data_IF_292446552722
#
_entry.id   IF_292446552722
#
_cell.length_a   1.000
_cell.length_b   1.000
_cell.length_c   1.000
_cell.angle_alpha   90.00
_cell.angle_beta   90.00
_cell.angle_gamma   90.00
#
_symmetry.space_group_name_H-M   'P 1'
#
loop_
_entity.id
_entity.type
_entity.pdbx_description
1 polymer ?
#
# COMPACT_ATOMS: atom_id res chain seq x y z
N UNK A 1 -24.21 -39.63 37.75
CA UNK A 1 -24.56 -38.84 36.77
C UNK A 1 -23.36 -37.39 36.50
N UNK A 2 -23.39 -37.97 34.82
CA UNK A 2 -23.11 -37.57 34.21
C UNK A 2 -23.67 -36.06 33.17
N UNK A 3 -22.91 -34.69 33.42
CA UNK A 3 -23.64 -33.84 33.21
C UNK A 3 -23.00 -33.79 31.35
N UNK A 4 -23.82 -33.29 30.50
CA UNK A 4 -23.34 -33.03 28.81
C UNK A 4 -22.71 -32.03 28.83
N UNK A 5 -21.47 -31.97 27.79
CA UNK A 5 -20.38 -31.30 26.75
C UNK A 5 -21.17 -30.41 26.08
N UNK A 6 -21.40 -29.14 26.31
CA UNK A 6 -21.74 -27.92 25.74
C UNK A 6 -20.87 -28.18 24.19
N UNK A 7 -20.86 -28.85 23.26
CA UNK A 7 -20.48 -28.51 21.83
C UNK A 7 -20.37 -26.93 20.95
N UNK A 8 -19.43 -26.60 20.78
CA UNK A 8 -19.42 -24.94 20.39
C UNK A 8 -20.01 -25.35 18.87
N UNK A 9 -21.12 -24.19 19.00
CA UNK A 9 -21.87 -24.36 17.24
C UNK A 9 -21.00 -23.93 16.43
N UNK A 10 -20.18 -24.33 15.47
CA UNK A 10 -19.45 -24.14 14.40
C UNK A 10 -20.67 -23.15 13.41
N UNK A 11 -19.35 -22.30 13.26
CA UNK A 11 -20.47 -21.11 12.14
C UNK A 11 -20.87 -21.77 10.81
N UNK A 12 -22.41 -22.16 10.78
CA UNK A 12 -22.79 -23.16 9.67
C UNK A 12 -22.00 -21.95 8.40
N UNK A 13 -21.13 -22.80 7.66
CA UNK A 13 -20.93 -22.29 6.27
C UNK A 13 -21.78 -22.60 5.13
N UNK A 14 -22.78 -21.81 4.92
CA UNK A 14 -23.79 -21.76 3.71
C UNK A 14 -23.58 -22.40 2.48
N UNK A 15 -23.66 -23.95 2.24
CA UNK A 15 -22.80 -24.14 0.64
C UNK A 15 -23.05 -23.23 -0.32
N UNK A 16 -22.12 -22.87 -0.95
CA UNK A 16 -22.18 -22.34 -2.11
C UNK A 16 -23.34 -22.81 -3.33
N UNK A 17 -24.48 -21.78 -2.90
CA UNK A 17 -25.33 -21.72 -4.47
C UNK A 17 -24.49 -21.46 -6.22
N UNK A 18 -24.62 -22.10 -6.73
CA UNK A 18 -24.27 -21.65 -8.26
C UNK A 18 -24.65 -20.60 -8.61
N UNK A 19 -24.56 -19.61 -8.84
CA UNK A 19 -24.73 -18.46 -9.69
C UNK A 19 -25.21 -18.05 -10.96
N UNK A 20 -26.50 -18.82 -11.16
CA UNK A 20 -27.17 -19.28 -12.63
C UNK A 20 -27.28 -18.14 -13.44
N UNK A 21 -27.78 -16.81 -12.74
CA UNK A 21 -28.63 -16.25 -13.42
C UNK A 21 -27.09 -15.15 -13.54
N UNK A 22 -26.00 -15.02 -13.20
CA UNK A 22 -24.68 -14.34 -14.17
C UNK A 22 -24.20 -15.84 -14.74
N UNK A 23 -24.16 -16.96 -14.60
CA UNK A 23 -24.02 -17.75 -15.97
C UNK A 23 -25.06 -17.29 -17.37
N UNK A 24 -26.02 -16.87 -16.83
CA UNK A 24 -27.07 -16.29 -17.98
C UNK A 24 -26.57 -15.10 -18.55
N UNK A 25 -25.87 -14.03 -17.85
CA UNK A 25 -25.71 -13.02 -18.13
C UNK A 25 -24.50 -12.89 -19.57
N UNK A 26 -23.62 -14.15 -18.83
CA UNK A 26 -22.78 -14.30 -19.88
C UNK A 26 -23.13 -14.90 -20.67
N UNK A 27 -23.98 -15.48 -21.36
CA UNK A 27 -24.74 -16.17 -22.68
C UNK A 27 -24.19 -17.05 -23.43
N UNK A 28 -23.45 -17.13 -24.36
CA UNK A 28 -22.65 -18.10 -25.56
C UNK A 28 -21.02 -17.80 -25.32
N UNK A 29 -20.85 -16.23 -24.57
CA UNK A 29 -19.18 -16.22 -24.22
C UNK A 29 -18.53 -17.35 -23.56
N UNK A 30 -17.34 -17.65 -24.05
CA UNK A 30 -16.64 -18.46 -23.04
C UNK A 30 -15.99 -17.12 -21.93
N UNK A 31 -15.41 -18.20 -20.63
CA UNK A 31 -15.46 -17.49 -19.35
C UNK A 31 -14.41 -16.08 -19.90
N UNK A 32 -13.08 -16.38 -20.67
CA UNK A 32 -12.04 -15.64 -21.09
C UNK A 32 -12.87 -14.25 -22.11
N UNK A 33 -13.36 -14.88 -22.84
CA UNK A 33 -14.47 -13.59 -23.23
C UNK A 33 -15.35 -12.62 -22.76
N UNK A 34 -15.92 -13.34 -21.95
CA UNK A 34 -16.66 -12.57 -20.74
C UNK A 34 -15.57 -12.02 -19.72
N UNK A 35 -14.90 -12.09 -19.91
CA UNK A 35 -13.66 -11.71 -18.91
C UNK A 35 -13.36 -10.14 -19.29
N UNK A 36 -12.43 -10.68 -20.31
CA UNK A 36 -12.51 -9.88 -21.46
C UNK A 36 -13.37 -8.48 -21.69
N UNK A 37 -14.57 -8.74 -21.97
CA UNK A 37 -15.91 -7.76 -22.14
C UNK A 37 -16.05 -7.01 -20.81
N UNK A 38 -15.56 -7.46 -19.60
CA UNK A 38 -15.91 -7.73 -18.07
C UNK A 38 -14.70 -6.24 -17.87
N UNK A 39 -13.61 -6.70 -18.14
CA UNK A 39 -12.39 -5.01 -18.74
C UNK A 39 -12.60 -4.08 -19.41
N UNK A 40 -13.19 -4.24 -20.46
CA UNK A 40 -13.44 -3.23 -21.29
C UNK A 40 -14.26 -2.19 -21.01
N UNK A 41 -15.44 -2.75 -20.48
CA UNK A 41 -16.30 -1.98 -19.97
C UNK A 41 -16.20 -1.13 -18.32
N UNK A 42 -14.94 -1.99 -17.85
CA UNK A 42 -14.34 -1.00 -16.88
C UNK A 42 -13.62 0.02 -17.46
N UNK A 43 -12.66 0.14 -18.60
CA UNK A 43 -11.95 0.92 -19.11
C UNK A 43 -12.99 2.26 -19.12
N UNK A 44 -13.98 1.70 -19.82
CA UNK A 44 -15.12 2.75 -20.19
C UNK A 44 -15.48 3.69 -19.16
N UNK A 45 -15.78 3.53 -17.91
CA UNK A 45 -15.80 4.00 -16.91
C UNK A 45 -14.66 4.22 -15.73
N UNK A 46 -13.55 4.42 -16.76
CA UNK A 46 -12.47 4.71 -15.28
C UNK A 46 -12.07 3.75 -14.22
N UNK A 47 -12.50 2.35 -14.59
CA UNK A 47 -12.65 1.37 -13.30
C UNK A 47 -11.43 0.53 -13.85
N UNK A 48 -10.61 0.02 -12.89
CA UNK A 48 -9.25 -1.10 -13.02
C UNK A 48 -10.14 -2.24 -12.31
N UNK A 49 -10.39 -3.15 -13.11
CA UNK A 49 -10.23 -4.62 -12.72
C UNK A 49 -9.40 -5.33 -13.79
N UNK A 50 -8.92 -6.36 -12.67
CA UNK A 50 -8.51 -8.03 -13.89
C UNK A 50 -9.20 -8.87 -13.81
N UNK A 51 -10.46 -8.56 -14.49
CA UNK A 51 -11.49 -9.94 -14.27
C UNK A 51 -10.88 -11.11 -15.54
N UNK A 52 -10.80 -12.25 -14.78
CA UNK A 52 -10.14 -13.13 -15.94
C UNK A 52 -10.79 -14.62 -15.94
N UNK A 53 -11.10 -15.36 -16.78
CA UNK A 53 -11.75 -16.91 -16.58
C UNK A 53 -12.27 -17.24 -15.71
N UNK A 54 -11.05 -17.50 -14.61
CA UNK A 54 -11.06 -18.13 -13.67
C UNK A 54 -12.09 -17.33 -12.66
N UNK A 55 -12.20 -16.08 -12.80
CA UNK A 55 -13.04 -14.81 -11.49
C UNK A 55 -13.95 -15.36 -12.03
N UNK A 56 -14.34 -15.50 -13.72
CA UNK A 56 -16.11 -15.65 -14.21
C UNK A 56 -16.24 -17.06 -13.48
N UNK A 57 -14.96 -18.14 -13.66
CA UNK A 57 -16.15 -19.03 -13.30
C UNK A 57 -16.28 -19.45 -11.48
N UNK A 58 -15.38 -18.73 -10.63
CA UNK A 58 -15.81 -18.34 -9.15
C UNK A 58 -17.07 -17.73 -8.51
N UNK A 59 -17.17 -16.84 -10.21
CA UNK A 59 -18.46 -15.90 -9.51
C UNK A 59 -19.77 -17.01 -9.76
N UNK A 60 -19.94 -17.84 -10.89
CA UNK A 60 -20.39 -18.86 -11.43
C UNK A 60 -20.57 -19.80 -10.50
N UNK A 61 -19.48 -20.43 -9.78
CA UNK A 61 -19.79 -21.77 -8.82
C UNK A 61 -20.27 -20.81 -7.47
N UNK A 62 -20.55 -19.93 -7.10
CA UNK A 62 -21.03 -19.05 -6.08
C UNK A 62 -20.34 -19.21 -5.31
N UNK A 63 -18.70 -18.85 -5.21
CA UNK A 63 -17.61 -18.40 -4.46
C UNK A 63 -17.54 -17.15 -4.07
N UNK A 64 -18.13 -16.37 -5.13
CA UNK A 64 -18.16 -14.93 -4.75
C UNK A 64 -19.56 -14.59 -5.07
N UNK A 65 -19.68 -14.58 -3.53
CA UNK A 65 -21.11 -14.22 -3.17
C UNK A 65 -21.52 -12.69 -3.61
N UNK A 66 -20.40 -11.95 -3.08
CA UNK A 66 -20.95 -9.94 -3.58
C UNK A 66 -19.80 -10.08 -4.01
N UNK A 67 -19.49 -9.41 -5.56
CA UNK A 67 -18.34 -8.52 -6.14
C UNK A 67 -17.65 -7.33 -5.36
N UNK A 68 -16.78 -7.08 -5.37
CA UNK A 68 -16.19 -5.52 -4.65
C UNK A 68 -16.68 -4.79 -5.30
N UNK A 69 -16.45 -3.65 -4.67
CA UNK A 69 -16.85 -2.00 -4.92
C UNK A 69 -16.51 -1.90 -6.84
N UNK A 70 -15.77 -1.87 -7.22
CA UNK A 70 -15.32 -1.70 -8.83
C UNK A 70 -15.96 -2.67 -9.85
N UNK A 71 -15.56 -4.06 -9.51
CA UNK A 71 -16.63 -5.06 -10.14
C UNK A 71 -18.00 -4.63 -9.77
N UNK A 72 -18.48 -4.15 -9.04
CA UNK A 72 -19.94 -3.89 -9.17
C UNK A 72 -20.32 -2.88 -9.53
N UNK A 73 -19.52 -1.87 -10.13
CA UNK A 73 -19.86 -0.50 -10.75
C UNK A 73 -19.49 -0.89 -12.51
N UNK A 74 -18.47 -1.88 -12.37
CA UNK A 74 -18.48 -2.34 -13.70
C UNK A 74 -19.74 -3.13 -14.36
N UNK A 75 -20.35 -4.39 -13.52
CA UNK A 75 -21.65 -4.83 -14.16
C UNK A 75 -22.65 -4.31 -13.77
N UNK A 76 -22.78 -3.15 -13.19
CA UNK A 76 -23.98 -2.12 -13.27
C UNK A 76 -23.56 -0.98 -14.47
N UNK A 77 -22.77 -1.20 -14.97
CA UNK A 77 -22.43 -0.36 -16.33
C UNK A 77 -22.73 -1.58 -17.59
N UNK A 78 -22.26 -2.74 -17.34
CA UNK A 78 -22.21 -3.49 -18.54
C UNK A 78 -23.93 -3.86 -18.70
N UNK A 79 -24.58 -4.31 -17.76
CA UNK A 79 -26.33 -3.84 -17.71
C UNK A 79 -26.83 -3.59 -16.52
N UNK A 80 -27.12 -2.01 -17.69
CA UNK A 80 -28.07 -1.09 -17.24
C UNK A 80 -29.27 -1.64 -16.69
N UNK A 81 -30.07 -1.07 -15.11
CA UNK A 81 -30.82 -1.53 -14.71
C UNK A 81 -31.12 -2.58 -14.11
N UNK A 82 -29.99 -3.44 -14.34
CA UNK A 82 -30.09 -4.53 -13.05
C UNK A 82 -29.47 -4.40 -11.57
N UNK A 83 -29.55 -4.79 -10.97
CA UNK A 83 -29.07 -4.72 -9.43
C UNK A 83 -28.57 -6.11 -8.93
N UNK A 84 -27.63 -6.12 -8.45
CA UNK A 84 -27.03 -7.35 -7.64
C UNK A 84 -27.54 -8.51 -7.18
N UNK A 85 -28.68 -8.22 -7.04
CA UNK A 85 -29.79 -9.45 -6.72
C UNK A 85 -30.36 -9.98 -7.90
N UNK A 86 -30.32 -9.63 -8.79
CA UNK A 86 -30.72 -9.51 -10.40
C UNK A 86 -29.54 -10.53 -10.90
N UNK A 87 -28.57 -10.28 -10.96
CA UNK A 87 -27.13 -10.99 -11.17
C UNK A 87 -26.64 -11.96 -10.24
N UNK A 88 -27.48 -12.34 -9.58
CA UNK A 88 -27.21 -13.55 -8.55
C UNK A 88 -26.30 -13.26 -7.24
N UNK A 89 -25.92 -11.77 -7.07
CA UNK A 89 -25.31 -11.67 -5.93
C UNK A 89 -26.07 -11.72 -4.89
N UNK A 90 -25.58 -11.98 -3.62
CA UNK A 90 -26.09 -11.75 -2.48
C UNK A 90 -25.80 -9.93 -1.82
N UNK A 91 -27.04 -9.39 -1.83
CA UNK A 91 -26.50 -8.37 -1.12
C UNK A 91 -25.63 -8.09 -0.11
N UNK A 92 -24.89 -7.19 0.23
CA UNK A 92 -23.75 -6.67 0.67
C UNK A 92 -23.97 -6.51 2.22
N UNK A 93 -25.12 -6.00 2.91
CA UNK A 93 -25.55 -6.09 4.11
C UNK A 93 -25.98 -7.43 4.38
N UNK A 94 -26.15 -8.63 3.72
CA UNK A 94 -26.24 -9.78 4.00
C UNK A 94 -24.93 -11.04 3.59
N UNK A 95 -23.94 -10.26 2.90
CA UNK A 95 -22.76 -10.73 3.15
C UNK A 95 -21.91 -10.77 4.32
N UNK A 96 -22.19 -9.30 4.66
CA UNK A 96 -21.00 -8.32 5.92
C UNK A 96 -21.69 -8.90 6.93
N UNK A 97 -22.94 -9.31 7.24
CA UNK A 97 -23.65 -9.42 8.51
C UNK A 97 -24.21 -7.89 9.50
N UNK A 98 -24.67 -6.87 8.32
CA UNK A 98 -25.30 -6.01 8.77
C UNK A 98 -26.68 -5.39 7.92
N UNK A 99 -27.71 -5.93 8.58
CA UNK A 99 -28.94 -4.89 8.48
C UNK A 99 -29.31 -4.44 8.89
N UNK A 100 -30.03 -3.19 8.20
CA UNK A 100 -30.21 -1.65 9.09
C UNK A 100 -29.95 -0.49 9.21
N UNK A 101 -29.28 0.21 8.63
CA UNK A 101 -30.11 1.84 9.02
C UNK A 101 -29.49 2.48 7.39
N UNK A 102 -30.46 3.20 7.29
CA UNK A 102 -30.32 3.77 5.73
C UNK A 102 -30.20 5.41 6.02
N UNK A 103 -29.88 5.80 5.46
CA UNK A 103 -29.62 7.38 4.73
C UNK A 103 -29.79 8.35 5.41
N UNK A 104 -28.45 9.31 5.63
CA UNK A 104 -28.82 10.89 5.62
C UNK A 104 -27.84 11.49 5.19
N UNK A 105 -28.07 12.23 3.84
CA UNK A 105 -27.27 13.49 3.16
C UNK A 105 -25.92 13.15 2.94
N UNK A 106 -25.93 13.07 1.62
CA UNK A 106 -24.32 13.34 0.54
C UNK A 106 -24.92 14.38 0.38
N UNK A 107 -23.77 15.81 -0.16
CA UNK A 107 -23.84 16.85 -1.41
C UNK A 107 -22.66 17.51 -0.77
N UNK A 108 -22.19 18.23 -2.10
CA UNK A 108 -20.59 17.80 -2.39
C UNK A 108 -20.08 19.44 -2.91
N UNK A 109 -18.71 19.81 -3.31
CA UNK A 109 -18.08 20.53 -4.10
C UNK A 109 -16.66 20.71 -4.21
N UNK A 110 -15.93 20.06 -5.36
CA UNK A 110 -15.33 20.55 -6.46
C UNK A 110 -14.05 21.78 -5.99
N UNK A 111 -13.31 21.73 -6.50
CA UNK A 111 -11.96 21.39 -7.91
C UNK A 111 -11.91 22.13 -8.31
N UNK A 112 -9.98 22.37 -7.72
CA UNK A 112 -8.93 22.79 -8.71
C UNK A 112 -8.85 24.56 -9.67
N UNK A 113 -8.25 24.81 -10.20
CA UNK A 113 -6.81 24.74 -10.62
C UNK A 113 -5.08 25.42 -10.88
N UNK A 114 -3.90 24.96 -11.02
CA UNK A 114 -2.74 24.98 -11.64
C UNK A 114 -1.77 26.02 -10.84
N UNK A 115 -0.63 26.13 -11.32
CA UNK A 115 0.27 25.71 -12.26
C UNK A 115 1.96 25.89 -12.38
N UNK A 116 2.79 25.25 -12.57
CA UNK A 116 3.95 25.30 -13.23
C UNK A 116 5.26 26.60 -12.46
N UNK A 117 6.54 25.30 -12.33
CA UNK A 117 8.08 26.02 -12.84
C UNK A 117 8.49 26.55 -12.54
N UNK A 118 9.94 26.11 -12.32
CA UNK A 118 10.68 25.58 -12.90
C UNK A 118 12.07 25.68 -12.34
N UNK A 119 12.58 25.17 -11.79
CA UNK A 119 14.50 24.40 -11.92
C UNK A 119 15.15 25.59 -11.38
N UNK A 120 16.95 25.32 -10.76
CA UNK A 120 17.78 24.71 -11.65
C UNK A 120 18.85 24.52 -10.02
N UNK A 121 19.20 23.23 -9.77
CA UNK A 121 20.50 22.60 -9.76
C UNK A 121 21.84 23.47 -9.81
N UNK A 122 23.06 22.72 -8.69
CA UNK A 122 24.06 22.14 -9.35
C UNK A 122 24.70 21.49 -7.41
N UNK A 123 24.70 19.93 -7.92
CA UNK A 123 26.07 19.04 -7.82
C UNK A 123 26.41 18.66 -6.80
N UNK A 124 27.10 17.68 -6.67
CA UNK A 124 26.97 15.82 -7.13
C UNK A 124 27.64 15.55 -6.31
N UNK A 125 27.46 14.02 -6.58
CA UNK A 125 27.24 12.72 -5.99
C UNK A 125 28.97 11.62 -6.43
N UNK A 126 29.59 11.18 -5.52
CA UNK A 126 30.21 10.53 -6.11
C UNK A 126 30.63 9.29 -6.92
N UNK A 127 31.75 9.70 -7.52
CA UNK A 127 32.79 8.41 -8.26
C UNK A 127 33.01 7.40 -8.78
N UNK A 128 31.85 6.87 -9.38
CA UNK A 128 31.99 5.82 -10.25
C UNK A 128 30.96 5.83 -11.43
N UNK A 129 30.84 7.30 -11.65
CA UNK A 129 30.62 7.64 -13.36
C UNK A 129 32.51 8.49 -13.52
N UNK A 130 33.54 8.44 -12.86
CA UNK A 130 34.82 9.60 -13.00
C UNK A 130 35.28 9.30 -14.35
N UNK A 131 35.61 8.36 -14.77
CA UNK A 131 36.16 7.77 -16.23
C UNK A 131 35.11 7.42 -17.57
N UNK A 132 34.21 8.10 -17.96
CA UNK A 132 33.54 8.30 -19.00
C UNK A 132 32.88 9.79 -19.34
N UNK A 133 32.96 10.60 -18.53
CA UNK A 133 32.93 12.39 -18.67
C UNK A 133 33.86 13.20 -19.01
N UNK A 134 35.74 12.89 -18.71
CA UNK A 134 36.74 13.26 -19.01
C UNK A 134 37.11 13.16 -20.51
N UNK A 135 36.22 13.90 -21.19
CA UNK A 135 36.13 14.50 -22.78
C UNK A 135 35.12 14.69 -23.47
N UNK A 136 34.83 15.86 -23.40
CA UNK A 136 33.20 16.73 -24.68
C UNK A 136 33.12 18.17 -23.97
N UNK A 137 33.24 18.60 -24.68
CA UNK A 137 33.06 20.07 -24.17
C UNK A 137 31.66 20.22 -24.56
N UNK A 138 30.63 21.61 -24.10
CA UNK A 138 30.01 21.86 -23.49
C UNK A 138 28.25 22.02 -24.57
N UNK A 139 28.45 20.56 -25.68
CA UNK A 139 27.18 20.05 -26.47
C UNK A 139 26.55 18.97 -26.00
N UNK A 140 26.58 18.67 -24.99
CA UNK A 140 25.94 17.21 -24.90
C UNK A 140 25.11 17.78 -23.34
N UNK A 141 24.29 18.66 -22.81
CA UNK A 141 23.76 18.83 -21.55
C UNK A 141 22.11 18.45 -22.71
N UNK A 142 21.96 18.05 -23.62
CA UNK A 142 20.81 17.96 -24.17
C UNK A 142 20.22 16.38 -24.13
N UNK A 143 21.15 15.41 -23.38
CA UNK A 143 21.42 13.74 -23.65
C UNK A 143 20.86 13.78 -22.00
N UNK A 144 20.62 13.87 -20.86
CA UNK A 144 19.88 13.29 -19.75
C UNK A 144 18.91 13.72 -19.39
N UNK A 145 17.98 14.23 -19.96
CA UNK A 145 16.43 14.77 -19.58
C UNK A 145 15.84 13.45 -20.07
N UNK A 146 16.19 12.44 -20.82
CA UNK A 146 15.44 11.19 -21.44
C UNK A 146 15.59 9.92 -20.99
N UNK A 147 16.26 9.73 -19.52
CA UNK A 147 16.33 8.42 -19.14
C UNK A 147 15.59 8.98 -17.30
N UNK A 148 14.12 8.88 -17.11
CA UNK A 148 13.75 9.06 -15.41
C UNK A 148 13.85 7.50 -14.79
N UNK A 149 14.44 7.76 -13.76
CA UNK A 149 14.84 6.09 -13.19
C UNK A 149 13.43 5.00 -13.01
N UNK A 150 12.44 6.21 -13.16
CA UNK A 150 11.24 4.80 -13.21
C UNK A 150 10.74 4.35 -14.65
N UNK A 151 11.62 4.64 -15.70
CA UNK A 151 11.59 4.31 -17.13
C UNK A 151 12.29 3.19 -17.36
N UNK A 152 13.27 3.47 -16.21
CA UNK A 152 14.07 1.81 -15.65
C UNK A 152 13.33 0.65 -15.27
N UNK A 153 12.28 0.83 -14.51
CA UNK A 153 11.81 -0.66 -14.26
C UNK A 153 10.46 -0.88 -15.40
N UNK A 154 10.64 -0.62 -16.47
CA UNK A 154 10.14 -1.37 -17.73
C UNK A 154 9.64 -2.81 -17.96
N UNK A 155 9.02 -3.23 -17.91
CA UNK A 155 9.02 -4.46 -18.16
C UNK A 155 8.74 -5.06 -19.75
N UNK A 156 9.77 -5.63 -20.56
CA UNK A 156 9.80 -6.05 -21.82
C UNK A 156 8.34 -6.88 -22.06
N UNK A 157 8.27 -6.29 -23.57
CA UNK A 157 6.82 -7.71 -24.24
C UNK A 157 7.57 -8.57 -24.68
N UNK A 158 7.26 -9.58 -24.67
CA UNK A 158 7.96 -11.14 -25.69
C UNK A 158 8.22 -10.81 -26.91
N UNK A 159 9.89 -11.62 -27.19
CA UNK A 159 10.40 -10.69 -28.47
C UNK A 159 9.51 -10.93 -29.92
N UNK A 160 8.57 -11.28 -29.68
CA UNK A 160 7.95 -12.52 -30.78
C UNK A 160 6.46 -11.84 -30.93
N UNK A 161 5.89 -11.57 -31.79
CA UNK A 161 4.22 -11.30 -31.61
C UNK A 161 3.66 -12.44 -31.47
N UNK A 162 2.73 -12.12 -30.55
CA UNK A 162 1.99 -13.50 -30.35
C UNK A 162 2.90 -14.74 -29.29
N UNK A 163 4.04 -14.39 -29.19
CA UNK A 163 5.07 -15.27 -28.47
C UNK A 163 4.50 -15.25 -26.93
N UNK A 164 4.85 -16.60 -26.58
CA UNK A 164 4.18 -16.98 -24.85
C UNK A 164 5.24 -16.16 -24.21
N UNK A 165 5.18 -16.00 -22.98
CA UNK A 165 6.08 -15.17 -21.48
C UNK A 165 7.09 -16.07 -21.31
N UNK A 166 8.65 -16.21 -21.35
CA UNK A 166 9.77 -17.07 -20.84
C UNK A 166 10.00 -16.30 -19.48
N UNK A 167 10.99 -17.23 -19.25
CA UNK A 167 12.09 -16.65 -17.67
C UNK A 167 12.86 -15.13 -17.97
N UNK A 168 13.03 -14.69 -18.87
CA UNK A 168 13.27 -13.44 -19.29
C UNK A 168 12.05 -12.11 -18.57
N UNK A 169 11.07 -12.63 -19.41
CA UNK A 169 9.82 -12.04 -19.14
C UNK A 169 10.25 -11.53 -17.27
N UNK A 170 9.58 -13.36 -16.55
CA UNK A 170 9.62 -13.44 -15.35
C UNK A 170 10.78 -12.22 -14.65
N UNK A 171 11.95 -12.53 -14.92
CA UNK A 171 12.77 -12.49 -14.46
C UNK A 171 12.81 -10.79 -14.27
N UNK A 172 12.59 -9.83 -15.50
CA UNK A 172 11.97 -8.63 -15.74
C UNK A 172 10.87 -7.90 -14.69
N UNK A 173 10.13 -8.77 -14.37
CA UNK A 173 9.16 -8.40 -13.46
C UNK A 173 9.08 -8.10 -12.49
N UNK A 174 10.13 -8.84 -11.87
CA UNK A 174 10.74 -9.88 -10.72
C UNK A 174 11.71 -8.19 -10.43
N UNK A 175 12.54 -7.65 -11.41
CA UNK A 175 13.24 -6.52 -11.40
C UNK A 175 13.08 -5.08 -11.16
N UNK A 176 11.60 -5.18 -11.78
CA UNK A 176 10.99 -4.15 -11.85
C UNK A 176 10.20 -3.64 -10.27
N UNK A 177 9.72 -5.01 -9.53
CA UNK A 177 9.36 -4.67 -8.20
C UNK A 177 10.35 -3.98 -7.10
N UNK A 178 11.59 -4.58 -7.47
CA UNK A 178 12.83 -4.49 -6.73
C UNK A 178 13.66 -2.76 -7.35
N UNK A 179 12.90 -2.17 -8.20
CA UNK A 179 13.43 -1.00 -8.90
C UNK A 179 12.54 0.19 -8.30
N UNK A 180 11.47 -0.40 -8.33
CA UNK A 180 10.38 0.64 -7.71
C UNK A 180 10.71 0.65 -6.05
N UNK A 181 10.95 -0.18 -5.21
CA UNK A 181 11.06 -0.24 -3.94
C UNK A 181 12.45 0.61 -3.70
N UNK A 182 13.47 0.56 -4.27
CA UNK A 182 14.82 1.24 -4.10
C UNK A 182 14.52 2.45 -4.27
N UNK A 183 13.67 3.06 -5.58
CA UNK A 183 12.95 4.27 -5.78
C UNK A 183 12.00 4.86 -4.85
N UNK A 184 11.51 3.79 -3.96
CA UNK A 184 10.55 4.94 -3.00
C UNK A 184 11.38 5.24 -1.75
N UNK A 185 12.11 4.18 -1.32
CA UNK A 185 13.10 4.27 -0.25
C UNK A 185 13.89 5.87 -0.28
N UNK A 186 14.16 6.26 -0.88
CA UNK A 186 14.96 7.46 -1.23
C UNK A 186 14.27 8.64 -1.78
N UNK A 187 13.02 8.19 -2.61
CA UNK A 187 12.38 9.26 -3.57
C UNK A 187 10.73 9.60 -2.86
N UNK A 188 10.55 8.65 -2.03
CA UNK A 188 9.01 8.46 -1.70
C UNK A 188 8.17 8.89 -2.46
N UNK A 189 7.08 7.95 -2.76
CA UNK A 189 5.97 7.63 -3.47
C UNK A 189 5.19 8.52 -4.54
N UNK A 190 5.71 9.78 -4.03
CA UNK A 190 5.16 10.65 -5.22
C UNK A 190 5.99 11.46 -6.55
N UNK A 191 5.32 11.57 -7.68
CA UNK A 191 6.21 11.13 -9.01
C UNK A 191 6.41 9.70 -9.64
N UNK A 192 6.78 8.41 -8.33
CA UNK A 192 6.77 7.40 -8.84
C UNK A 192 5.29 6.53 -9.10
N UNK A 193 4.15 6.93 -8.31
CA UNK A 193 2.85 5.46 -8.31
C UNK A 193 2.14 5.66 -9.89
N UNK A 194 2.02 6.89 -10.33
CA UNK A 194 1.52 7.20 -11.94
C UNK A 194 2.23 6.26 -13.18
N UNK A 195 3.98 6.27 -12.71
CA UNK A 195 4.65 5.34 -13.47
C UNK A 195 4.76 3.81 -13.78
N UNK A 196 5.12 3.46 -11.87
CA UNK A 196 4.73 2.01 -11.57
C UNK A 196 3.25 1.45 -12.18
N UNK A 197 2.43 2.15 -12.46
CA UNK A 197 1.28 1.27 -12.94
C UNK A 197 1.45 0.90 -14.50
N UNK A 198 2.34 1.43 -14.88
CA UNK A 198 3.10 0.33 -16.56
C UNK A 198 3.56 -1.12 -16.64
N UNK A 199 4.61 -0.95 -15.52
CA UNK A 199 5.41 -2.14 -15.03
C UNK A 199 4.10 -3.39 -14.70
N UNK A 200 3.22 -3.25 -13.77
CA UNK A 200 2.36 -4.05 -13.29
C UNK A 200 1.17 -3.77 -14.64
N UNK A 201 0.83 -3.05 -15.65
CA UNK A 201 0.07 -3.74 -16.46
C UNK A 201 0.32 -4.38 -17.22
N UNK A 202 2.13 -4.27 -17.72
CA UNK A 202 2.45 -5.21 -18.55
C UNK A 202 3.20 -6.56 -17.93
N UNK A 203 3.11 -6.55 -16.40
CA UNK A 203 3.26 -8.07 -15.92
C UNK A 203 1.64 -8.81 -16.44
N UNK A 204 0.55 -8.21 -16.71
CA UNK A 204 -1.01 -8.78 -16.48
C UNK A 204 -0.86 -9.28 -17.72
N UNK A 205 -0.59 -8.02 -19.02
CA UNK A 205 -0.64 -8.64 -20.13
C UNK A 205 0.49 -9.88 -20.38
N UNK A 206 1.26 -9.98 -19.53
CA UNK A 206 2.22 -11.26 -19.91
C UNK A 206 1.23 -12.56 -19.27
N UNK A 207 0.93 -12.22 -18.54
CA UNK A 207 -0.22 -13.11 -17.68
C UNK A 207 -1.16 -13.49 -18.81
N UNK A 208 -1.76 -12.43 -19.15
CA UNK A 208 -3.19 -12.60 -20.27
C UNK A 208 -2.38 -13.32 -21.37
N UNK A 209 -1.19 -13.32 -22.12
CA UNK A 209 -0.64 -13.74 -23.87
C UNK A 209 -0.52 -15.69 -23.15
N UNK A 210 -0.25 -15.97 -22.21
CA UNK A 210 0.05 -17.29 -21.92
C UNK A 210 1.04 -17.01 -21.73
N UNK A 211 2.06 -18.51 -21.24
CA UNK A 211 2.86 -18.72 -20.50
C UNK A 211 3.79 -20.16 -20.98
N UNK A 212 4.95 -20.13 -21.27
CA UNK A 212 5.33 -21.26 -21.91
C UNK A 212 5.50 -22.49 -20.87
N UNK A 213 6.04 -22.31 -19.40
CA UNK A 213 5.89 -23.39 -18.67
C UNK A 213 5.54 -22.64 -17.48
N UNK A 214 5.27 -23.83 -16.70
CA UNK A 214 4.30 -23.70 -15.36
C UNK A 214 5.15 -22.93 -14.13
N UNK A 215 6.40 -23.41 -14.06
CA UNK A 215 7.59 -22.56 -13.30
C UNK A 215 7.92 -21.08 -13.45
N UNK A 216 7.49 -20.82 -15.19
CA UNK A 216 7.44 -19.58 -15.56
C UNK A 216 5.94 -18.73 -14.96
N UNK A 217 5.07 -19.78 -15.29
CA UNK A 217 3.53 -18.98 -14.64
C UNK A 217 3.42 -18.63 -13.43
N UNK A 218 4.24 -19.58 -12.39
CA UNK A 218 4.04 -19.28 -10.81
C UNK A 218 4.99 -18.25 -10.24
N UNK A 219 6.42 -17.63 -11.35
CA UNK A 219 6.92 -16.54 -10.84
C UNK A 219 6.45 -15.12 -11.51
N UNK A 220 5.92 -15.49 -12.86
CA UNK A 220 5.14 -14.44 -13.36
C UNK A 220 3.53 -13.90 -12.11
N UNK A 221 2.84 -15.03 -11.66
CA UNK A 221 1.57 -14.72 -10.80
C UNK A 221 2.48 -14.13 -9.38
N UNK A 222 3.29 -14.57 -8.86
CA UNK A 222 3.95 -13.85 -7.21
C UNK A 222 4.58 -12.69 -7.82
N UNK A 223 5.18 -12.38 -9.30
CA UNK A 223 5.92 -11.01 -9.21
C UNK A 223 5.13 -10.15 -9.91
N UNK A 224 4.03 -10.66 -10.31
CA UNK A 224 2.54 -9.46 -10.71
C UNK A 224 1.64 -9.01 -9.23
N UNK A 225 1.70 -9.60 -8.53
CA UNK A 225 1.48 -9.66 -6.66
C UNK A 225 2.14 -9.15 -6.15
N UNK A 226 3.33 -8.91 -6.44
CA UNK A 226 4.53 -7.99 -5.92
C UNK A 226 4.31 -6.62 -6.47
N UNK A 227 4.38 -6.49 -7.57
CA UNK A 227 4.25 -5.23 -8.37
C UNK A 227 3.17 -4.42 -7.78
N UNK A 228 1.76 -5.30 -7.79
CA UNK A 228 0.25 -5.05 -7.16
C UNK A 228 0.60 -4.38 -5.63
N UNK A 229 0.98 -5.32 -4.74
CA UNK A 229 1.89 -4.44 -3.67
C UNK A 229 2.39 -3.23 -3.58
N UNK A 230 3.22 -3.44 -4.56
CA UNK A 230 4.89 -2.05 -4.75
C UNK A 230 3.55 -1.07 -4.84
N UNK A 231 2.71 -1.49 -5.67
CA UNK A 231 2.05 -0.02 -6.85
C UNK A 231 1.16 0.43 -5.32
N UNK A 232 0.13 -0.57 -4.78
CA UNK A 232 -0.66 -0.19 -3.62
C UNK A 232 0.11 0.57 -2.18
N UNK A 233 1.49 0.71 -2.23
CA UNK A 233 2.40 0.91 -1.39
C UNK A 233 2.42 2.41 -1.91
N UNK A 234 2.64 2.87 -3.30
CA UNK A 234 2.86 3.98 -3.67
C UNK A 234 1.93 4.91 -3.78
N UNK A 235 0.30 4.58 -3.69
CA UNK A 235 -1.34 5.04 -3.57
C UNK A 235 -1.12 5.34 -2.22
N UNK A 236 -1.01 4.25 -1.50
CA UNK A 236 -1.31 4.46 -0.31
C UNK A 236 -0.16 5.65 0.99
N UNK A 237 0.80 5.56 0.22
CA UNK A 237 1.55 6.79 0.64
C UNK A 237 1.48 8.75 0.16
N UNK A 238 1.07 8.32 -1.59
CA UNK A 238 0.30 9.77 -1.73
C UNK A 238 -0.75 9.81 -1.45
N UNK A 239 -1.61 9.10 -0.55
CA UNK A 239 -2.53 9.86 0.12
C UNK A 239 -3.83 8.91 -0.93
N UNK A 240 -3.70 8.22 -1.69
CA UNK A 240 -5.16 7.49 -2.58
C UNK A 240 -5.58 6.13 -1.80
N UNK A 241 -6.10 6.11 -0.89
CA UNK A 241 -6.47 4.78 -0.04
C UNK A 241 -7.41 3.89 -0.86
N UNK A 242 -8.43 4.48 -1.86
CA UNK A 242 -8.89 4.20 -2.97
C UNK A 242 -8.01 2.81 -3.57
N UNK A 243 -7.29 3.33 -4.15
CA UNK A 243 -6.62 3.15 -5.33
C UNK A 243 -5.64 1.90 -4.18
N UNK A 244 -4.81 2.10 -3.34
CA UNK A 244 -4.20 1.42 -2.46
C UNK A 244 -4.99 -0.22 -2.11
N UNK A 245 -6.55 0.24 -1.74
CA UNK A 245 -6.94 -0.67 -1.53
C UNK A 245 -7.50 -1.89 -2.82
N UNK A 246 -7.68 -1.67 -3.60
CA UNK A 246 -7.89 -2.09 -4.81
C UNK A 246 -6.29 -2.94 -5.51
N UNK A 247 -5.27 -2.33 -5.09
CA UNK A 247 -3.97 -3.15 -5.55
C UNK A 247 -3.87 -3.99 -4.41
N UNK A 248 -4.24 -3.80 -3.32
CA UNK A 248 -3.48 -4.66 -2.13
C UNK A 248 -4.87 -6.07 -2.17
N UNK A 249 -5.74 -5.62 -2.68
CA UNK A 249 -7.48 -6.67 -2.85
C UNK A 249 -6.61 -7.49 -4.08
N UNK A 250 -6.35 -7.16 -4.97
CA UNK A 250 -5.50 -7.88 -6.27
C UNK A 250 -4.54 -8.58 -6.02
N UNK A 251 -3.46 -8.18 -5.33
CA UNK A 251 -2.61 -8.89 -4.49
C UNK A 251 -2.85 -10.08 -4.29
N UNK A 252 -3.86 -10.18 -3.36
CA UNK A 252 -4.35 -11.09 -2.40
C UNK A 252 -4.64 -11.85 -3.08
N UNK A 253 -5.92 -11.47 -4.12
CA UNK A 253 -6.47 -12.44 -5.22
C UNK A 253 -5.56 -13.46 -5.84
N UNK A 254 -4.49 -12.72 -5.99
CA UNK A 254 -3.49 -13.35 -6.97
C UNK A 254 -2.54 -14.61 -5.94
N UNK A 255 -1.88 -14.00 -5.02
CA UNK A 255 -1.44 -14.87 -3.79
C UNK A 255 -2.41 -16.00 -3.66
N UNK A 256 -4.14 -16.02 -3.69
CA UNK A 256 -4.77 -17.39 -3.39
C UNK A 256 -4.78 -18.10 -4.63
N UNK A 257 -4.64 -17.38 -6.25
CA UNK A 257 -4.92 -18.29 -7.26
C UNK A 257 -3.48 -18.83 -7.00
N UNK A 258 -2.35 -18.40 -6.98
CA UNK A 258 -1.06 -19.19 -6.94
C UNK A 258 -1.06 -20.05 -5.96
N UNK A 259 -1.42 -19.99 -4.59
CA UNK A 259 -1.29 -20.31 -3.13
C UNK A 259 0.29 -20.03 -2.81
N UNK A 260 0.77 -18.80 -2.66
CA UNK A 260 1.44 -18.08 -1.97
C UNK A 260 1.41 -17.81 -0.92
N UNK A 261 1.62 -18.10 0.40
CA UNK A 261 1.40 -18.13 1.64
C UNK A 261 2.23 -16.42 1.75
N UNK A 262 3.36 -16.49 1.07
CA UNK A 262 4.11 -15.29 1.59
C UNK A 262 3.77 -14.24 1.36
N UNK A 263 3.08 -13.93 0.07
CA UNK A 263 2.90 -13.14 -0.73
C UNK A 263 1.59 -12.44 -0.32
N UNK A 264 0.51 -13.91 0.04
CA UNK A 264 -0.69 -13.45 1.10
C UNK A 264 -0.51 -12.77 2.49
N UNK A 265 0.03 -12.87 2.92
CA UNK A 265 0.62 -12.42 4.05
C UNK A 265 0.96 -11.10 3.90
N UNK A 266 2.04 -10.71 2.88
CA UNK A 266 2.54 -9.10 2.29
C UNK A 266 1.46 -8.38 2.39
N UNK A 267 0.39 -8.76 1.20
CA UNK A 267 -1.25 -8.40 1.00
C UNK A 267 -1.60 -7.65 2.15
N UNK A 268 -1.85 -8.50 3.00
CA UNK A 268 -2.51 -8.57 4.56
C UNK A 268 -1.77 -7.58 5.27
N UNK A 269 -0.51 -7.74 5.56
CA UNK A 269 0.50 -6.57 6.12
C UNK A 269 0.22 -4.94 5.54
N UNK A 270 -0.02 -5.23 3.91
CA UNK A 270 -0.32 -3.50 3.94
C UNK A 270 -1.61 -3.25 3.99
N UNK A 271 -2.80 -4.25 4.03
CA UNK A 271 -4.20 -3.85 4.11
C UNK A 271 -4.41 -3.68 5.81
N UNK A 272 -3.75 -4.01 6.45
CA UNK A 272 -3.82 -4.16 8.04
C UNK A 272 -2.96 -2.56 8.21
N UNK A 273 -2.16 -1.98 7.64
CA UNK A 273 -1.39 -0.70 7.34
C UNK A 273 -2.64 0.26 7.40
N UNK A 274 -3.13 0.05 5.75
CA UNK A 274 -4.10 0.60 5.06
C UNK A 274 -5.25 1.33 5.99
N UNK A 275 -5.54 -0.02 7.08
CA UNK A 275 -7.06 -0.31 7.23
C UNK A 275 -6.93 1.02 9.11
N UNK A 276 -6.01 0.86 9.38
CA UNK A 276 -5.35 2.08 10.60
C UNK A 276 -5.32 3.25 10.02
N UNK A 277 -4.81 3.70 8.85
CA UNK A 277 -4.36 5.15 8.50
C UNK A 277 -5.63 5.48 8.31
N UNK A 278 -6.88 4.51 7.49
CA UNK A 278 -7.96 4.80 6.86
C UNK A 278 -8.91 4.96 7.82
N UNK A 279 -8.76 5.10 9.15
CA UNK A 279 -9.71 5.37 10.72
C UNK A 279 -10.63 3.87 10.49
N UNK A 280 -10.22 2.59 9.98
CA UNK A 280 -10.80 1.34 10.25
C UNK A 280 -10.02 0.14 11.15
N UNK A 281 -10.01 0.52 12.53
CA UNK A 281 -8.77 -0.44 13.57
C UNK A 281 -9.65 -1.72 13.43
N UNK A 282 -10.43 -1.68 13.01
CA UNK A 282 -11.19 -3.18 13.41
C UNK A 282 -10.91 -3.81 11.98
N UNK A 283 -10.83 -3.46 11.18
CA UNK A 283 -9.87 -3.96 9.80
C UNK A 283 -8.93 -4.02 9.83
N UNK A 284 -7.75 -3.12 10.62
CA UNK A 284 -6.58 -3.34 10.76
C UNK A 284 -6.41 -4.41 11.30
N UNK A 285 -6.80 -5.02 12.49
CA UNK A 285 -6.29 -5.92 13.61
C UNK A 285 -7.05 -7.38 13.05
N UNK A 286 -7.89 -7.11 12.35
CA UNK A 286 -8.71 -8.70 11.16
C UNK A 286 -7.26 -8.90 10.40
N UNK A 287 -6.89 -7.84 9.35
CA UNK A 287 -6.00 -7.87 8.27
C UNK A 287 -5.15 -8.55 9.04
N UNK A 288 -4.49 -8.00 10.34
CA UNK A 288 -3.03 -7.85 10.63
C UNK A 288 -3.12 -9.51 11.08
N UNK A 289 -4.28 -10.61 11.82
CA UNK A 289 -4.26 -11.74 12.20
C UNK A 289 -4.33 -12.43 11.55
N UNK A 290 -5.07 -12.55 9.89
CA UNK A 290 -4.90 -13.02 8.42
C UNK A 290 -3.61 -13.04 8.23
N UNK A 291 -2.97 -11.99 8.60
CA UNK A 291 -1.26 -11.99 7.69
C UNK A 291 -0.61 -12.93 8.95
N UNK A 292 -0.86 -12.79 10.15
CA UNK A 292 -0.05 -13.75 10.75
C UNK A 292 -0.47 -15.18 10.32
N UNK A 293 -1.56 -15.85 10.08
CA UNK A 293 -1.88 -17.18 10.34
C UNK A 293 -1.32 -17.57 8.41
N UNK A 294 -1.33 -16.67 7.77
CA UNK A 294 -0.86 -16.88 6.14
C UNK A 294 0.74 -17.62 6.40
N UNK A 295 1.57 -16.30 7.22
CA UNK A 295 2.79 -16.25 7.38
C UNK A 295 3.47 -17.28 8.29
N UNK A 296 2.80 -17.90 9.31
CA UNK A 296 2.63 -19.21 10.32
C UNK A 296 3.38 -20.19 9.87
N UNK A 297 3.48 -20.59 8.90
CA UNK A 297 4.56 -21.48 8.68
C UNK A 297 5.62 -21.47 7.63
N UNK A 298 5.53 -20.04 7.39
CA UNK A 298 6.89 -19.63 6.50
C UNK A 298 8.17 -19.84 7.35
N UNK A 299 8.28 -19.94 8.44
CA UNK A 299 9.48 -19.91 9.33
C UNK A 299 10.16 -18.49 9.50
N UNK A 300 9.58 -17.09 9.40
CA UNK A 300 9.82 -15.73 9.48
C UNK A 300 9.58 -15.52 10.75
N UNK A 301 10.56 -15.24 11.87
CA UNK A 301 10.35 -14.66 13.11
C UNK A 301 9.93 -12.94 12.96
N UNK A 302 10.85 -12.63 11.89
CA UNK A 302 11.41 -11.12 11.50
C UNK A 302 9.62 -10.76 10.31
N UNK A 303 9.45 -11.40 9.86
CA UNK A 303 7.70 -10.97 9.32
C UNK A 303 6.64 -11.29 10.46
N UNK A 304 6.72 -12.02 11.63
CA UNK A 304 5.67 -12.51 12.32
C UNK A 304 5.68 -11.72 13.74
N UNK A 305 6.65 -10.60 13.72
CA UNK A 305 6.86 -9.64 14.67
C UNK A 305 6.42 -8.09 13.90
N UNK A 306 6.71 -8.05 12.47
CA UNK A 306 5.94 -7.06 11.79
C UNK A 306 4.12 -6.99 11.88
N UNK A 307 4.11 -8.10 11.18
CA UNK A 307 2.74 -8.39 11.31
C UNK A 307 2.05 -8.50 12.83
N UNK A 308 2.55 -8.81 14.03
CA UNK A 308 2.06 -8.47 15.61
C UNK A 308 2.26 -6.68 15.28
N UNK A 309 3.30 -6.40 15.10
CA UNK A 309 3.32 -4.69 15.42
C UNK A 309 1.62 -4.08 14.32
N UNK A 310 1.37 -4.68 13.27
CA UNK A 310 0.36 -4.39 12.75
C UNK A 310 -1.14 -4.27 13.48
N UNK A 311 -1.16 -5.13 13.76
CA UNK A 311 -2.17 -5.86 14.86
C UNK A 311 -1.98 -4.82 16.62
N UNK A 312 -0.80 -4.54 16.90
CA UNK A 312 -0.73 -3.53 17.84
C UNK A 312 -1.31 -1.85 17.39
N UNK A 313 -0.73 -1.73 16.27
CA UNK A 313 -1.13 -0.52 15.77
C UNK A 313 -2.61 -0.49 15.42
N UNK A 314 -3.85 -1.78 15.60
CA UNK A 314 -5.13 -1.68 15.11
C UNK A 314 -5.75 -1.43 16.69
N UNK A 315 -5.40 -2.34 17.45
CA UNK A 315 -5.45 -2.38 18.82
C UNK A 315 -5.61 -1.03 19.59
N UNK A 316 -4.22 -0.20 19.42
CA UNK A 316 -4.06 0.77 19.96
C UNK A 316 -5.04 2.24 19.15
N UNK A 317 -5.57 2.12 18.32
CA UNK A 317 -6.72 3.11 17.32
C UNK A 317 -7.81 2.47 17.91
N UNK A 318 -8.08 1.28 18.34
CA UNK A 318 -9.36 1.25 19.17
C UNK A 318 -9.30 1.39 20.70
N UNK A 319 -8.19 2.15 20.90
CA UNK A 319 -8.41 2.13 22.32
C UNK A 319 -7.73 1.25 23.56
N UNK A 320 -7.54 0.05 22.88
CA UNK A 320 -7.53 -1.00 23.75
C UNK A 320 -5.72 -1.35 24.01
N UNK A 321 -5.65 -0.42 25.21
CA UNK A 321 -4.54 -0.34 25.51
C UNK A 321 -3.53 -2.07 25.75
N UNK A 322 -4.79 -3.03 26.49
CA UNK A 322 -4.06 -4.41 26.77
C UNK A 322 -3.69 -5.33 25.93
N UNK A 323 -4.79 -5.04 24.58
CA UNK A 323 -4.50 -5.70 23.07
C UNK A 323 -3.34 -5.45 22.73
N UNK A 324 -3.00 -4.11 22.79
CA UNK A 324 -1.64 -3.14 22.06
C UNK A 324 -0.64 -3.65 22.80
N UNK A 325 -0.45 -3.86 24.50
CA UNK A 325 0.61 -4.36 24.88
C UNK A 325 0.82 -5.72 24.70
N UNK A 326 0.21 -6.57 24.74
CA UNK A 326 0.08 -7.91 24.47
C UNK A 326 0.55 -8.08 23.10
N UNK A 327 0.16 -7.49 21.88
CA UNK A 327 0.60 -7.34 20.55
C UNK A 327 2.17 -6.86 20.32
N UNK A 328 2.39 -5.77 21.11
CA UNK A 328 3.85 -5.24 21.39
C UNK A 328 4.66 -6.34 21.81
N UNK A 329 4.45 -6.46 22.88
CA UNK A 329 5.32 -7.91 23.51
C UNK A 329 5.69 -9.12 22.84
N UNK A 330 4.54 -9.43 22.14
CA UNK A 330 5.10 -10.35 21.37
C UNK A 330 5.86 -9.81 20.13
N UNK A 331 5.57 -8.96 19.16
CA UNK A 331 6.42 -8.56 18.37
C UNK A 331 8.00 -8.29 18.78
N UNK A 332 8.03 -7.67 19.97
CA UNK A 332 9.37 -7.52 20.38
C UNK A 332 10.28 -9.06 20.89
N UNK A 333 9.58 -9.89 20.87
CA UNK A 333 10.21 -11.51 21.64
C UNK A 333 10.02 -12.04 20.41
N UNK A 334 9.63 -11.55 18.83
CA UNK A 334 10.16 -12.22 17.41
C UNK A 334 10.83 -11.49 17.00
N UNK A 335 10.76 -10.04 17.07
CA UNK A 335 12.21 -9.58 16.72
C UNK A 335 13.71 -10.31 16.91
N UNK A 336 13.41 -10.40 18.38
CA UNK A 336 14.66 -10.74 19.20
C UNK A 336 15.39 -12.40 18.57
N UNK A 337 13.98 -13.15 17.92
CA UNK A 337 14.78 -14.10 17.28
C UNK A 337 15.31 -13.98 16.04
N UNK A 338 15.68 -12.48 15.33
CA UNK A 338 16.79 -12.24 14.49
C UNK A 338 16.04 -12.87 13.22
N UNK A 339 17.58 -12.48 12.11
CA UNK A 339 17.21 -12.77 10.79
C UNK A 339 17.32 -14.44 10.44
N UNK A 340 16.21 -14.75 9.65
CA UNK A 340 16.25 -16.19 8.77
C UNK A 340 16.40 -16.17 7.28
N UNK A 341 16.51 -17.79 6.71
CA UNK A 341 17.20 -17.51 5.28
C UNK A 341 15.72 -17.32 4.53
N UNK A 342 14.42 -17.69 5.16
CA UNK A 342 13.39 -17.60 4.67
C UNK A 342 12.95 -15.93 4.75
N UNK A 343 13.15 -15.07 5.55
CA UNK A 343 12.96 -13.84 5.27
C UNK A 343 12.28 -13.40 3.82
N UNK A 344 11.15 -12.59 3.56
CA UNK A 344 10.94 -12.18 2.48
C UNK A 344 12.02 -10.97 2.12
N UNK A 345 12.48 -11.03 0.74
CA UNK A 345 13.48 -9.76 0.45
C UNK A 345 13.00 -8.56 0.60
N UNK A 346 11.49 -8.05 0.94
CA UNK A 346 10.80 -7.19 0.85
C UNK A 346 10.99 -6.69 2.61
N UNK A 347 11.30 -7.13 3.46
CA UNK A 347 11.82 -6.98 4.81
C UNK A 347 12.77 -6.27 5.16
N UNK A 348 13.61 -5.76 3.91
CA UNK A 348 14.96 -4.90 4.62
C UNK A 348 14.65 -4.08 5.32
N UNK A 349 13.60 -2.94 5.31
CA UNK A 349 13.62 -2.06 5.97
C UNK A 349 12.86 -2.21 7.14
N UNK A 350 12.69 -3.70 7.92
CA UNK A 350 12.47 -3.56 9.07
C UNK A 350 12.96 -3.82 10.12
N UNK A 351 14.01 -2.75 10.80
CA UNK A 351 15.12 -3.27 11.26
C UNK A 351 14.75 -2.35 12.94
N UNK A 352 15.64 -2.50 14.05
CA UNK A 352 15.39 -1.88 15.07
C UNK A 352 14.53 -0.19 14.99
N UNK A 353 15.42 0.42 14.07
CA UNK A 353 14.58 1.77 13.84
C UNK A 353 12.90 1.94 13.52
N UNK A 354 12.63 0.78 12.49
CA UNK A 354 11.16 0.67 11.99
C UNK A 354 10.34 -0.28 13.79
N UNK A 355 10.87 -1.10 14.19
CA UNK A 355 10.24 -1.60 15.34
C UNK A 355 10.18 -0.46 16.35
N UNK A 356 11.20 0.31 16.72
CA UNK A 356 11.05 1.36 17.59
C UNK A 356 9.75 2.41 17.17
N UNK A 357 10.00 3.08 15.58
CA UNK A 357 8.65 3.87 14.94
C UNK A 357 7.65 3.25 15.38
N UNK A 358 7.36 2.31 14.61
CA UNK A 358 5.77 1.51 14.51
C UNK A 358 5.34 1.32 15.99
N UNK A 359 6.09 0.86 17.44
CA UNK A 359 6.02 1.01 18.93
C UNK A 359 5.29 2.59 19.03
N UNK A 360 6.28 3.83 18.58
CA UNK A 360 6.02 5.12 18.84
C UNK A 360 4.40 5.41 18.68
N UNK A 361 3.78 5.31 17.30
CA UNK A 361 2.57 4.81 17.07
C UNK A 361 1.40 4.53 17.82
N UNK A 362 1.92 3.29 18.04
CA UNK A 362 0.71 2.74 19.34
C UNK A 362 0.64 3.67 20.28
N UNK A 363 1.78 4.02 21.15
CA UNK A 363 1.57 4.55 21.85
C UNK A 363 1.28 6.27 22.07
N UNK A 364 1.39 6.47 20.76
CA UNK A 364 0.82 7.90 20.31
C UNK A 364 -0.77 7.70 20.20
N UNK A 365 -1.41 6.64 19.64
CA UNK A 365 -2.41 6.18 18.98
C UNK A 365 -3.36 6.36 20.77
N UNK A 366 -2.58 5.58 21.49
CA UNK A 366 -2.78 5.34 22.91
C UNK A 366 -3.13 6.62 23.38
N UNK A 367 -2.39 7.91 23.43
CA UNK A 367 -2.45 9.20 24.10
C UNK A 367 -1.02 9.59 25.23
N UNK A 368 -0.31 8.30 25.20
CA UNK A 368 1.10 8.31 25.79
C UNK A 368 2.10 8.56 24.85
N UNK A 369 1.81 10.07 24.60
CA UNK A 369 2.85 11.48 23.81
C UNK A 369 4.36 11.31 24.40
N UNK A 370 4.46 11.34 25.71
CA UNK A 370 6.06 10.90 26.62
C UNK A 370 6.87 9.68 25.78
N UNK A 371 5.88 8.88 25.97
CA UNK A 371 6.76 7.42 25.44
C UNK A 371 6.83 7.54 24.41
N UNK A 372 5.88 7.76 23.26
CA UNK A 372 5.74 7.56 21.83
C UNK A 372 6.92 8.71 21.46
N UNK A 373 7.00 10.14 22.08
CA UNK A 373 8.62 10.89 21.52
C UNK A 373 9.55 9.85 21.95
N UNK A 374 9.91 9.53 22.73
CA UNK A 374 11.19 8.79 23.02
C UNK A 374 11.26 7.63 22.26
N UNK A 375 10.24 6.71 21.70
CA UNK A 375 10.66 5.97 20.90
C UNK A 375 10.87 6.20 19.43
N UNK A 376 9.57 7.61 19.09
CA UNK A 376 9.95 8.18 17.99
C UNK A 376 11.79 8.84 17.85
N UNK A 377 12.20 9.37 18.70
CA UNK A 377 13.58 9.65 19.12
C UNK A 377 14.45 8.62 18.25
N UNK A 378 14.49 7.34 19.32
CA UNK A 378 15.25 6.17 18.89
C UNK A 378 15.18 5.66 17.43
N UNK A 379 13.61 5.82 16.87
CA UNK A 379 13.79 5.76 15.76
C UNK A 379 14.50 6.03 14.60
N UNK A 380 14.69 7.69 14.79
CA UNK A 380 15.57 8.61 13.77
C UNK A 380 17.11 8.59 14.18
N UNK A 381 17.27 8.40 15.48
CA UNK A 381 18.38 7.85 15.48
C UNK A 381 18.81 6.44 14.98
N UNK A 382 18.29 5.82 15.09
CA UNK A 382 19.16 4.11 14.19
C UNK A 382 18.61 3.89 13.18
N UNK A 383 18.16 4.86 12.50
CA UNK A 383 17.97 4.63 11.17
C UNK A 383 18.66 4.96 10.04
N UNK A 384 19.02 3.88 9.41
CA UNK A 384 20.31 3.93 8.00
C UNK A 384 19.99 5.09 7.25
N UNK A 385 20.55 6.53 7.24
CA UNK A 385 20.50 7.19 6.17
C UNK A 385 19.95 7.06 4.95
N UNK A 386 20.22 5.86 4.26
CA UNK A 386 19.66 5.38 2.80
C UNK A 386 17.92 5.57 2.74
N UNK A 387 17.14 5.41 4.49
CA UNK A 387 16.05 4.98 4.19
C UNK A 387 15.37 6.41 4.74
N UNK A 388 16.07 7.62 3.71
CA UNK A 388 15.56 9.02 4.10
C UNK A 388 14.36 9.26 4.24
N UNK A 389 13.41 8.98 3.53
CA UNK A 389 11.58 8.99 3.76
C UNK A 389 11.07 8.18 4.64
N UNK A 390 12.22 7.06 5.41
CA UNK A 390 11.61 6.67 6.77
C UNK A 390 12.23 7.62 8.14
N UNK A 391 13.11 8.47 8.06
CA UNK A 391 13.93 9.45 8.45
C UNK A 391 12.59 10.29 8.89
N UNK A 392 12.31 10.75 7.56
CA UNK A 392 11.15 12.12 7.38
C UNK A 392 9.65 11.37 8.05
N UNK A 393 9.46 10.60 7.83
CA UNK A 393 8.52 9.69 8.28
C UNK A 393 8.47 9.98 10.06
N UNK A 394 9.55 9.40 10.77
CA UNK A 394 9.50 9.42 12.16
C UNK A 394 9.97 10.76 12.73
N UNK A 395 10.71 11.48 12.21
CA UNK A 395 10.57 12.92 12.15
C UNK A 395 9.55 13.94 12.49
N UNK A 396 8.90 13.49 11.41
CA UNK A 396 7.28 13.95 11.59
C UNK A 396 6.42 13.83 12.71
N UNK A 397 6.36 12.20 12.86
CA UNK A 397 5.98 11.45 14.37
C UNK A 397 6.34 12.33 15.73
N UNK A 398 7.40 12.36 15.77
CA UNK A 398 8.03 12.71 16.63
C UNK A 398 7.69 14.57 16.97
N UNK A 399 7.62 15.12 15.79
CA UNK A 399 7.06 16.58 15.87
C UNK A 399 5.47 16.52 16.51
N UNK A 400 4.75 15.69 15.89
CA UNK A 400 3.13 15.14 16.63
C UNK A 400 3.47 14.65 17.73
N UNK A 401 4.44 13.94 18.51
CA UNK A 401 4.30 13.17 19.34
C UNK A 401 4.30 14.71 20.36
N UNK A 402 5.47 15.16 20.06
CA UNK A 402 6.07 16.62 21.30
C UNK A 402 5.02 17.70 20.95
N UNK A 403 4.13 17.84 20.12
CA UNK A 403 3.11 18.49 20.25
C UNK A 403 1.98 18.13 21.21
N UNK A 404 1.79 17.20 21.50
CA UNK A 404 0.68 16.36 21.82
C UNK A 404 1.16 16.17 23.58
N UNK A 405 2.62 15.88 24.14
CA UNK A 405 3.29 16.21 25.28
C UNK A 405 3.37 17.27 25.84
N UNK A 406 3.47 18.69 24.84
CA UNK A 406 3.25 19.86 25.50
C UNK A 406 4.86 20.67 25.19
N UNK A 407 5.70 20.05 24.53
CA UNK A 407 6.74 20.45 24.27
C UNK A 407 7.08 20.95 22.92
N UNK A 408 6.43 22.34 22.64
CA UNK A 408 6.64 23.05 21.49
C UNK A 408 7.70 23.28 20.28
N UNK A 409 9.01 23.87 21.51
CA UNK A 409 9.94 24.39 20.80
C UNK A 409 10.65 23.34 19.99
N UNK A 410 10.38 22.26 20.96
CA UNK A 410 11.36 20.79 20.37
C UNK A 410 10.42 20.00 19.24
N UNK A 411 9.12 20.28 19.01
CA UNK A 411 8.00 19.78 18.46
C UNK A 411 8.66 20.53 16.97
N UNK A 412 8.55 22.13 17.01
CA UNK A 412 8.65 23.31 15.88
C UNK A 412 10.05 22.37 14.81
N UNK A 413 11.51 22.40 16.35
CA UNK A 413 12.69 22.24 15.43
C UNK A 413 12.55 20.99 14.92
N UNK A 414 11.49 19.48 15.45
CA UNK A 414 11.60 18.23 14.77
C UNK A 414 10.68 18.41 13.38
N UNK A 415 9.75 19.42 13.66
CA UNK A 415 9.01 19.59 12.04
C UNK A 415 9.72 20.01 11.05
N UNK A 416 10.61 21.22 11.54
CA UNK A 416 11.70 21.73 10.50
C UNK A 416 12.67 20.71 9.81
N UNK A 417 12.99 20.07 10.86
CA UNK A 417 13.30 18.94 9.88
C UNK A 417 13.37 18.01 8.89
N UNK A 418 11.89 17.56 9.45
CA UNK A 418 11.12 16.84 8.31
C UNK A 418 10.79 17.52 7.26
N UNK A 419 10.41 18.83 7.38
CA UNK A 419 9.93 19.27 6.17
C UNK A 419 11.50 19.84 5.16
N UNK A 420 12.89 19.72 5.86
CA UNK A 420 13.74 19.79 4.92
C UNK A 420 14.34 18.86 4.37
N UNK A 421 13.80 17.25 5.22
CA UNK A 421 13.79 16.28 4.47
C UNK A 421 12.82 16.31 3.11
N UNK A 422 11.56 16.72 3.49
CA UNK A 422 10.94 16.85 2.30
C UNK A 422 10.70 17.28 0.94
N UNK A 423 12.25 17.89 1.31
CA UNK A 423 12.60 18.54 -0.48
C UNK A 423 13.44 17.42 -1.08
N UNK A 424 13.78 16.12 -0.45
CA UNK A 424 14.23 15.64 -1.35
C UNK A 424 12.93 13.90 -1.45
N UNK A 425 11.85 14.09 -0.43
CA UNK A 425 11.48 13.41 -0.53
C UNK A 425 9.80 13.59 -0.69
N UNK A 426 9.54 12.72 -1.51
CA UNK A 426 7.82 13.26 -2.17
C UNK A 426 7.33 12.11 -1.64
N UNK A 427 6.26 12.50 -0.23
CA UNK A 427 5.46 11.88 0.59
C UNK A 427 4.39 12.80 0.83
N UNK A 428 3.24 12.51 0.30
CA UNK A 428 2.07 12.98 0.73
C UNK A 428 1.28 12.48 1.74
N UNK A 429 1.56 11.38 2.87
CA UNK A 429 1.24 10.91 4.39
C UNK A 429 2.65 11.85 5.09
N UNK A 430 3.45 12.10 4.99
CA UNK A 430 4.48 12.91 5.71
C UNK A 430 3.90 14.50 5.64
N UNK A 431 3.66 14.68 4.71
CA UNK A 431 2.99 16.62 4.62
C UNK A 431 1.80 16.70 5.40
N UNK A 432 0.68 15.57 5.17
CA UNK A 432 -0.35 15.93 6.04
C UNK A 432 0.00 15.79 7.69
N UNK A 433 0.59 15.23 8.19
CA UNK A 433 1.69 15.24 9.72
C UNK A 433 1.99 16.44 9.98
N UNK A 434 2.52 17.16 8.92
CA UNK A 434 3.20 18.60 9.14
C UNK A 434 2.02 19.70 9.08
N UNK A 435 0.91 19.19 8.28
CA UNK A 435 -0.04 19.88 8.08
C UNK A 435 -0.80 20.31 9.81
N UNK A 436 -0.86 18.86 10.01
CA UNK A 436 -1.86 18.62 11.47
C UNK A 436 -0.64 19.01 12.64
N UNK A 437 0.33 19.07 12.85
CA UNK A 437 1.25 19.88 13.81
C UNK A 437 1.54 20.94 13.10
N UNK A 438 1.27 21.84 12.23
CA UNK A 438 1.43 23.09 11.93
C UNK A 438 -0.07 23.80 12.29
N UNK A 439 -1.31 23.07 12.14
CA UNK A 439 -2.55 23.81 12.62
C UNK A 439 -2.54 23.81 14.20
N UNK A 440 -1.78 22.45 15.32
CA UNK A 440 -1.91 22.69 16.50
C UNK A 440 -1.07 23.58 17.04
N UNK A 441 0.29 24.03 16.51
CA UNK A 441 1.35 24.55 16.88
C UNK A 441 0.74 26.22 16.47
N UNK A 442 -0.30 26.61 15.41
CA UNK A 442 -0.59 27.92 15.28
C UNK A 442 -1.00 28.79 16.27
N UNK A 443 -1.63 28.06 17.44
CA UNK A 443 -1.91 28.75 18.79
C UNK A 443 -0.61 29.39 19.68
N UNK A 444 0.30 29.43 18.96
CA UNK A 444 1.90 29.14 19.91
C UNK A 444 2.65 29.89 19.02
N UNK A 445 2.54 30.59 17.88
CA UNK A 445 3.66 31.17 17.30
C UNK A 445 3.90 33.00 17.65
N UNK A 446 3.81 32.52 18.84
CA UNK A 446 4.73 33.62 19.97
C UNK A 446 6.10 33.30 20.20
N UNK A 447 6.52 31.66 19.90
CA UNK A 447 7.80 31.21 20.45
C UNK A 447 8.20 31.27 19.04
N UNK A 448 9.41 31.40 18.89
CA UNK A 448 10.34 32.12 17.78
C UNK A 448 10.33 30.88 17.15
N UNK A 449 11.07 29.84 17.65
CA UNK A 449 11.25 28.04 16.89
C UNK A 449 9.62 27.56 16.22
N UNK A 450 8.32 28.37 16.52
CA UNK A 450 7.11 27.48 16.21
C UNK A 450 6.99 28.66 15.15
N UNK A 451 7.08 29.55 15.31
CA UNK A 451 6.99 31.04 13.78
C UNK A 451 7.89 30.85 13.18
N UNK A 452 9.20 30.52 13.19
CA UNK A 452 10.17 29.67 12.08
C UNK A 452 9.70 28.33 11.22
N UNK A 453 9.04 27.42 11.99
CA UNK A 453 8.30 26.25 11.47
C UNK A 453 6.99 26.33 10.49
N UNK A 454 6.00 27.74 11.18
CA UNK A 454 5.22 27.79 10.70
C UNK A 454 5.38 28.91 9.34
N UNK A 455 6.36 29.37 9.05
CA UNK A 455 6.58 30.28 7.98
C UNK A 455 7.40 29.04 7.06
N UNK A 456 8.39 28.48 7.40
CA UNK A 456 8.94 27.23 6.09
C UNK A 456 7.68 26.31 6.15
N UNK A 457 7.15 26.13 6.93
CA UNK A 457 5.68 25.33 6.36
C UNK A 457 4.73 25.54 5.23
N UNK A 458 4.47 27.05 5.65
CA UNK A 458 3.86 27.96 4.62
C UNK A 458 4.49 27.85 3.08
N UNK A 459 6.19 28.21 2.85
CA UNK A 459 6.39 28.36 1.98
C UNK A 459 7.10 27.08 1.10
N UNK A 460 6.53 25.93 1.59
CA UNK A 460 6.74 24.56 1.50
C UNK A 460 5.63 23.86 0.67
N UNK A 461 4.49 24.70 1.50
CA UNK A 461 2.97 24.42 0.81
C UNK A 461 2.71 25.48 -0.53
N UNK A 462 2.95 26.34 -0.83
CA UNK A 462 3.28 27.40 -1.88
C UNK A 462 4.20 26.51 -2.91
N UNK A 463 5.14 26.16 -2.98
CA UNK A 463 6.36 25.87 -3.56
C UNK A 463 5.56 24.53 -4.61
N UNK A 464 5.05 23.33 -3.33
CA UNK A 464 4.35 22.02 -3.87
C UNK A 464 3.09 23.01 -5.04
N UNK A 465 2.47 23.66 -4.69
CA UNK A 465 1.33 24.45 -5.11
C UNK A 465 1.73 24.69 -6.88
N UNK A 466 2.76 25.00 -6.86
CA UNK A 466 3.56 25.95 -7.82
C UNK A 466 4.23 24.85 -8.84
N UNK A 467 4.49 23.73 -8.46
CA UNK A 467 4.92 22.43 -9.36
C UNK A 467 3.81 22.52 -9.91
N UNK A 468 4.60 21.60 -11.56
CA UNK A 468 3.57 21.36 -12.58
C UNK A 468 2.74 20.30 -12.80
#
# INVERSE_FOLDING_TARGET
>A
MASPTAKSASSRTVPARPNTAFRQLRGRLSPGEFAAAVRRSAREIGEQVSCDARYVGRVESGEIRCPNYAYERVFRHMFPGLALPDMGFAPRETVRGRGARTAVNAAPLALDPDHRDTCIQICEESDVLRRAFITGGPAAALGIAALHPAEAAAVPRPRTPGGRAGAAEATAVEEAVRRIRLLDDRHGAEGIYRRATAPLRAAYDLLDSGVQRRSVADRLHSGAGELAITVGWLAHDSGRFGDARSHYAEALATARVCGDAALEAHAFCNTAFLARDADRPREAVRAAQAAQQAAKHLGSPRLLSLLALREAGGWAVLGDRSGCEQALSRAERLFAGGTADNDPEWMTFYGEAELAGLEAQCWSALGDGERAAELARRAVSLQDPHFTRNIALFTAELAGDLTDSGALEEAAAAGTRALALLDQVGSARIRAMLDRTARRLHAHRGLGPVADFLERHTASAGAVAAAP
#
